data_IF_139484959035
#
_entry.id   IF_139484959035
#
_cell.length_a   1.000
_cell.length_b   1.000
_cell.length_c   1.000
_cell.angle_alpha   90.00
_cell.angle_beta   90.00
_cell.angle_gamma   90.00
#
_symmetry.space_group_name_H-M   'P 1'
#
loop_
_entity.id
_entity.type
_entity.pdbx_description
1 polymer ?
#
# COMPACT_ATOMS: atom_id res chain seq x y z
N UNK A 1 27.80 -16.70 33.71
CA UNK A 1 26.98 -17.45 32.47
C UNK A 1 26.94 -18.56 31.60
N UNK A 2 26.32 -19.35 31.75
CA UNK A 2 26.14 -20.94 31.26
C UNK A 2 26.64 -20.89 29.57
N UNK A 3 27.50 -21.29 28.70
CA UNK A 3 27.76 -21.56 26.98
C UNK A 3 26.70 -22.54 26.86
N UNK A 4 25.94 -22.44 26.20
CA UNK A 4 24.68 -23.21 25.52
C UNK A 4 25.42 -23.72 24.10
N UNK A 5 26.11 -24.68 24.13
CA UNK A 5 26.46 -24.96 22.89
C UNK A 5 25.35 -25.62 22.01
N UNK A 6 25.03 -25.02 20.76
CA UNK A 6 24.02 -25.84 19.84
C UNK A 6 24.83 -26.75 18.98
N UNK A 7 24.54 -27.86 18.66
CA UNK A 7 24.98 -28.72 17.86
C UNK A 7 23.68 -28.35 16.16
N UNK A 8 24.37 -28.14 15.50
CA UNK A 8 23.30 -27.69 13.97
C UNK A 8 23.75 -29.29 13.86
N UNK A 9 22.76 -30.12 13.25
CA UNK A 9 22.56 -31.25 12.49
C UNK A 9 22.29 -31.06 11.01
N UNK A 10 22.83 -31.24 10.18
CA UNK A 10 22.64 -30.92 8.52
C UNK A 10 21.56 -32.20 8.23
N UNK A 11 20.18 -31.44 8.03
CA UNK A 11 18.48 -32.26 7.44
C UNK A 11 19.45 -32.79 6.14
N UNK A 12 19.09 -34.34 6.49
CA UNK A 12 19.29 -35.70 5.25
C UNK A 12 19.21 -35.23 3.62
N UNK A 13 18.30 -34.20 3.18
CA UNK A 13 18.16 -34.25 1.79
C UNK A 13 18.84 -32.60 1.31
N UNK A 14 20.06 -32.20 1.93
CA UNK A 14 20.61 -31.50 1.65
C UNK A 14 22.21 -31.94 1.67
N UNK A 15 22.29 -32.90 1.79
CA UNK A 15 23.89 -33.07 1.90
C UNK A 15 24.33 -34.17 0.88
N UNK A 16 25.54 -33.63 0.33
CA UNK A 16 26.30 -33.77 -0.64
C UNK A 16 25.82 -33.50 -1.87
N UNK A 17 24.93 -32.54 -2.46
CA UNK A 17 24.60 -31.79 -3.07
C UNK A 17 25.75 -30.17 -3.18
N UNK A 18 26.46 -30.60 -4.70
CA UNK A 18 27.96 -30.06 -4.74
C UNK A 18 27.88 -28.47 -4.49
N UNK A 19 26.52 -28.11 -5.27
CA UNK A 19 26.48 -26.30 -4.39
C UNK A 19 26.25 -25.77 -3.10
N UNK A 20 25.53 -26.50 -2.63
CA UNK A 20 25.54 -26.24 -1.35
C UNK A 20 26.65 -26.94 -0.56
N UNK A 21 27.62 -27.69 -0.45
CA UNK A 21 28.74 -28.37 0.03
C UNK A 21 29.84 -26.78 -0.59
N UNK A 22 29.41 -26.30 -1.64
CA UNK A 22 30.25 -24.88 -1.93
C UNK A 22 29.78 -24.02 -1.20
N UNK A 23 28.72 -23.58 -0.95
CA UNK A 23 28.13 -22.60 -0.26
C UNK A 23 28.52 -22.88 1.36
N UNK A 24 28.07 -23.54 1.93
CA UNK A 24 28.60 -23.72 3.00
C UNK A 24 29.82 -23.97 3.33
N UNK A 25 31.11 -24.51 2.35
CA UNK A 25 32.86 -24.03 2.78
C UNK A 25 32.97 -22.60 2.07
N UNK A 26 32.26 -21.61 1.57
CA UNK A 26 32.27 -20.30 1.66
C UNK A 26 32.29 -19.77 3.46
N UNK A 27 30.75 -20.00 3.31
CA UNK A 27 30.33 -19.60 4.55
C UNK A 27 31.30 -19.74 6.10
N UNK A 28 31.90 -21.02 5.96
CA UNK A 28 32.35 -21.40 7.13
C UNK A 28 34.04 -20.84 6.96
N UNK A 29 34.55 -20.70 6.10
CA UNK A 29 35.86 -19.62 5.81
C UNK A 29 35.88 -18.13 6.03
N UNK A 30 34.42 -17.66 5.71
CA UNK A 30 34.38 -16.45 6.19
C UNK A 30 34.42 -16.48 7.54
N UNK A 31 34.20 -17.07 8.29
CA UNK A 31 33.66 -16.95 9.85
C UNK A 31 35.17 -17.02 10.17
N UNK A 32 36.81 -17.10 9.68
CA UNK A 32 37.67 -16.78 10.81
C UNK A 32 38.54 -15.46 10.43
N UNK A 33 37.62 -14.22 9.90
CA UNK A 33 38.20 -13.16 9.66
C UNK A 33 36.98 -11.84 9.95
N UNK A 34 36.65 -12.18 10.91
CA UNK A 34 35.82 -11.46 11.43
C UNK A 34 36.83 -10.58 12.15
N UNK A 35 37.33 -9.32 11.87
CA UNK A 35 37.55 -8.28 12.77
C UNK A 35 36.57 -8.27 13.59
N UNK A 36 36.51 -9.22 14.51
CA UNK A 36 35.70 -8.83 15.90
C UNK A 36 37.03 -7.53 16.82
N UNK A 37 36.50 -6.47 16.66
CA UNK A 37 36.77 -4.95 17.63
C UNK A 37 36.50 -6.05 19.23
N UNK A 38 37.68 -7.22 19.60
CA UNK A 38 37.49 -7.79 21.17
C UNK A 38 37.72 -6.43 21.93
N UNK A 39 36.66 -5.27 21.98
CA UNK A 39 36.17 -4.64 22.99
C UNK A 39 36.80 -5.39 24.54
N UNK A 40 37.71 -5.07 25.01
CA UNK A 40 37.98 -5.85 26.62
C UNK A 40 36.60 -4.96 27.59
N UNK A 41 36.01 -5.03 28.19
CA UNK A 41 35.14 -5.08 29.25
C UNK A 41 35.63 -3.85 29.80
N UNK A 42 36.96 -4.02 30.58
CA UNK A 42 37.44 -2.70 31.30
C UNK A 42 37.48 -1.51 30.08
N UNK A 43 37.27 -1.67 28.96
CA UNK A 43 37.06 -0.55 28.01
C UNK A 43 35.47 0.38 27.51
N UNK A 44 34.41 -1.24 28.41
CA UNK A 44 33.06 -0.54 27.84
C UNK A 44 32.91 0.62 29.79
N UNK A 45 33.29 -0.14 30.66
CA UNK A 45 32.97 1.24 31.78
C UNK A 45 32.35 2.68 31.46
N UNK A 46 33.63 2.99 31.09
CA UNK A 46 33.53 4.42 31.15
C UNK A 46 33.29 5.41 29.32
N UNK A 47 33.05 4.51 28.55
CA UNK A 47 32.86 4.90 26.97
C UNK A 47 31.44 6.39 26.72
N UNK A 48 31.73 7.30 27.55
CA UNK A 48 30.63 8.09 26.90
C UNK A 48 30.97 8.47 25.70
N UNK A 49 30.33 8.23 24.63
CA UNK A 49 30.02 8.84 23.46
C UNK A 49 28.75 9.46 22.84
N UNK A 50 29.17 10.82 22.82
CA UNK A 50 28.13 11.57 21.73
C UNK A 50 27.97 11.41 20.26
N UNK A 51 26.56 10.71 20.61
CA UNK A 51 25.97 10.33 18.96
C UNK A 51 25.65 11.69 18.14
N UNK A 52 25.98 11.98 16.70
CA UNK A 52 26.13 12.92 15.93
C UNK A 52 25.20 12.36 14.61
N UNK A 53 23.94 12.99 14.26
CA UNK A 53 23.08 13.44 13.50
C UNK A 53 23.28 14.50 12.18
N UNK A 54 23.79 14.76 10.95
CA UNK A 54 23.90 16.13 10.42
C UNK A 54 24.57 17.00 11.43
N UNK A 55 25.44 16.60 12.20
CA UNK A 55 26.79 17.72 13.27
C UNK A 55 25.26 18.09 13.89
N UNK A 56 24.71 17.53 14.56
CA UNK A 56 23.35 17.63 15.77
C UNK A 56 23.70 16.61 16.86
N UNK A 57 23.57 16.78 17.77
CA UNK A 57 23.90 15.47 19.07
C UNK A 57 22.38 15.26 19.30
N UNK A 58 22.31 13.42 19.08
CA UNK A 58 21.05 12.75 19.46
C UNK A 58 20.86 12.51 21.00
N UNK A 59 20.33 13.69 21.35
CA UNK A 59 19.93 13.60 22.38
C UNK A 59 18.89 12.48 23.25
N UNK A 60 18.46 11.97 22.09
CA UNK A 60 17.45 10.23 22.26
C UNK A 60 18.08 9.42 22.68
N UNK A 61 17.25 8.15 23.03
CA UNK A 61 17.54 7.04 23.22
C UNK A 61 18.08 6.42 21.51
N UNK A 62 19.07 5.91 21.75
CA UNK A 62 19.63 5.84 20.45
C UNK A 62 19.21 4.54 19.81
N UNK A 63 18.45 3.91 20.03
CA UNK A 63 17.54 2.44 19.39
C UNK A 63 16.53 3.73 18.78
N UNK A 64 15.74 4.33 19.96
CA UNK A 64 14.75 4.49 19.39
C UNK A 64 14.63 5.43 17.99
N UNK A 65 15.88 6.45 17.96
CA UNK A 65 16.19 7.13 16.87
C UNK A 65 16.39 6.37 15.67
N UNK A 66 17.41 4.97 16.00
CA UNK A 66 17.43 4.11 14.61
C UNK A 66 16.04 3.92 14.01
N UNK A 67 15.59 3.32 15.14
CA UNK A 67 13.93 2.87 14.30
C UNK A 67 13.08 3.72 13.34
N UNK A 68 13.25 5.30 14.16
CA UNK A 68 12.43 5.77 13.24
C UNK A 68 13.31 6.33 12.04
N UNK A 69 14.78 6.15 11.92
CA UNK A 69 15.17 6.65 11.12
C UNK A 69 14.89 5.62 10.02
N UNK A 70 14.87 3.92 10.31
CA UNK A 70 14.69 2.91 9.64
C UNK A 70 12.97 2.67 8.86
N UNK A 71 12.68 3.19 9.64
CA UNK A 71 10.89 3.71 9.60
C UNK A 71 10.56 4.66 9.09
N UNK A 72 11.25 5.75 9.25
CA UNK A 72 11.10 6.75 7.72
C UNK A 72 11.35 6.84 6.51
N UNK A 73 13.01 5.61 6.78
CA UNK A 73 13.14 5.59 5.30
C UNK A 73 12.73 4.26 4.49
N UNK A 74 11.99 3.69 5.09
CA UNK A 74 11.32 2.44 4.49
C UNK A 74 10.01 2.88 4.07
N UNK A 75 9.27 4.06 4.65
CA UNK A 75 8.01 4.67 4.37
C UNK A 75 8.26 5.26 3.31
N UNK A 76 9.49 6.24 3.37
CA UNK A 76 9.97 7.11 1.81
C UNK A 76 10.27 6.00 0.42
N UNK A 77 11.21 4.91 0.77
CA UNK A 77 11.41 4.00 -0.13
C UNK A 77 9.62 3.10 -1.24
N UNK A 78 9.35 2.68 0.10
CA UNK A 78 7.88 2.30 -0.17
C UNK A 78 6.95 3.41 -1.34
N UNK A 79 6.87 4.58 -0.73
CA UNK A 79 5.69 5.69 -1.58
C UNK A 79 6.81 5.61 -2.50
N UNK A 80 7.91 5.60 -2.98
CA UNK A 80 8.58 6.23 -4.52
C UNK A 80 8.80 4.85 -4.86
N UNK A 81 7.94 3.45 -5.06
CA UNK A 81 7.84 2.70 -5.32
C UNK A 81 6.97 2.54 -6.68
N UNK A 82 7.52 2.25 -8.02
CA UNK A 82 6.68 2.34 -9.21
C UNK A 82 5.00 2.49 -8.86
N UNK A 83 4.92 1.86 -8.62
CA UNK A 83 3.11 1.54 -8.54
C UNK A 83 2.65 2.40 -7.38
N UNK A 84 3.28 3.35 -6.62
CA UNK A 84 3.09 4.04 -5.47
C UNK A 84 3.55 5.44 -5.41
N UNK A 85 4.21 5.93 -6.23
CA UNK A 85 5.05 7.26 -6.64
C UNK A 85 3.93 8.08 -7.42
N UNK A 86 3.17 8.45 -8.61
CA UNK A 86 2.17 8.42 -9.01
C UNK A 86 1.41 9.44 -7.59
N UNK A 87 0.71 8.25 -6.78
CA UNK A 87 -0.02 8.56 -5.71
C UNK A 87 0.46 9.30 -5.15
N UNK A 88 1.70 9.03 -4.08
CA UNK A 88 2.59 9.94 -2.78
C UNK A 88 3.22 11.33 -3.89
N UNK A 89 3.37 11.62 -5.01
CA UNK A 89 4.50 12.85 -5.81
C UNK A 89 3.00 13.88 -5.85
N UNK A 90 2.07 13.39 -6.09
CA UNK A 90 0.75 14.44 -6.94
C UNK A 90 -0.32 14.29 -5.87
N UNK A 91 -0.15 13.57 -4.47
CA UNK A 91 -1.45 13.40 -3.44
C UNK A 91 -1.21 13.31 -2.23
N UNK A 92 0.23 13.40 -2.06
CA UNK A 92 0.28 12.87 -0.50
C UNK A 92 -0.62 14.24 0.59
N UNK A 93 -0.86 15.39 0.19
CA UNK A 93 -1.68 16.40 0.81
C UNK A 93 -2.99 15.36 1.14
N UNK A 94 -3.57 15.12 -0.22
CA UNK A 94 -5.11 14.60 -0.08
C UNK A 94 -5.51 12.82 0.82
N UNK A 95 -4.43 12.34 1.10
CA UNK A 95 -4.87 11.27 1.97
C UNK A 95 -4.44 11.43 3.31
N UNK A 96 -5.54 10.57 3.92
CA UNK A 96 -5.30 10.21 5.30
C UNK A 96 -4.95 8.71 5.83
N UNK A 97 -3.55 8.15 5.50
CA UNK A 97 -2.64 7.07 5.44
C UNK A 97 -3.22 6.34 6.80
N UNK A 98 -3.82 6.93 7.85
CA UNK A 98 -3.93 6.45 9.38
C UNK A 98 -5.18 5.67 9.38
N UNK A 99 -5.96 5.98 8.32
CA UNK A 99 -7.43 5.06 8.23
C UNK A 99 -7.11 4.03 7.63
N UNK A 100 -6.15 4.02 6.50
CA UNK A 100 -5.96 2.42 5.67
C UNK A 100 -4.88 1.87 6.85
N UNK A 101 -3.96 2.60 7.89
CA UNK A 101 -3.41 1.57 8.76
C UNK A 101 -4.70 1.09 9.78
N UNK A 102 -5.37 1.63 10.62
CA UNK A 102 -5.97 1.27 11.53
C UNK A 102 -7.30 0.12 10.69
N UNK A 103 -7.72 0.57 9.44
CA UNK A 103 -8.24 -1.06 8.66
C UNK A 103 -7.61 -2.55 8.55
N UNK A 104 -5.75 -2.06 8.27
CA UNK A 104 -4.91 -3.08 8.46
C UNK A 104 -4.64 -3.49 9.77
N UNK A 105 -4.54 -3.06 10.64
CA UNK A 105 -4.61 -3.40 12.21
C UNK A 105 -5.54 -3.91 12.73
N UNK A 106 -7.11 -3.63 12.14
CA UNK A 106 -8.03 -4.83 12.06
C UNK A 106 -8.05 -6.04 12.07
N UNK A 107 -7.13 -5.98 11.06
CA UNK A 107 -6.97 -7.32 9.82
C UNK A 107 -5.94 -8.04 10.57
N UNK A 108 -5.10 -7.56 11.34
CA UNK A 108 -3.65 -8.37 11.49
C UNK A 108 -3.65 -8.70 13.04
N UNK A 109 -4.68 -8.90 13.88
CA UNK A 109 -4.56 -9.19 15.38
C UNK A 109 -3.81 -9.95 15.70
N UNK A 110 -3.47 -10.68 16.54
CA UNK A 110 -2.72 -11.85 16.76
C UNK A 110 -3.23 -13.08 16.09
N UNK A 111 -2.19 -13.05 15.02
CA UNK A 111 -2.32 -14.22 14.43
C UNK A 111 -3.77 -14.49 12.69
N UNK A 112 -4.30 -13.27 12.59
CA UNK A 112 -5.39 -13.70 11.60
C UNK A 112 -6.10 -14.65 11.35
N UNK A 113 -6.67 -14.87 12.80
CA UNK A 113 -7.07 -16.23 12.90
C UNK A 113 -8.38 -17.33 12.21
N UNK A 114 -8.34 -16.25 11.40
CA UNK A 114 -9.86 -17.10 10.42
C UNK A 114 -9.55 -16.50 8.76
N UNK A 115 -9.70 -17.46 8.01
CA UNK A 115 -10.03 -17.36 6.24
C UNK A 115 -10.33 -16.03 6.10
N UNK A 116 -11.47 -15.53 6.65
CA UNK A 116 -12.22 -14.42 6.15
C UNK A 116 -11.24 -13.21 6.68
N UNK A 117 -10.60 -13.17 7.66
CA UNK A 117 -10.06 -12.17 8.09
C UNK A 117 -8.49 -12.07 6.98
N UNK A 118 -8.27 -12.67 6.67
CA UNK A 118 -7.03 -12.83 5.69
C UNK A 118 -7.76 -12.50 4.23
N UNK A 119 -8.39 -12.97 4.35
CA UNK A 119 -9.12 -12.51 2.65
C UNK A 119 -8.98 -11.06 2.54
N UNK A 120 -10.06 -10.61 3.44
CA UNK A 120 -9.88 -9.25 3.74
C UNK A 120 -8.91 -8.26 3.78
N UNK A 121 -7.70 -8.75 4.61
CA UNK A 121 -6.54 -8.17 4.62
C UNK A 121 -5.42 -8.01 3.17
N UNK A 122 -6.04 -9.54 2.55
CA UNK A 122 -5.52 -9.45 1.28
C UNK A 122 -5.88 -8.49 0.20
N UNK A 123 -7.37 -8.53 0.29
CA UNK A 123 -8.08 -7.32 -0.64
C UNK A 123 -7.39 -6.17 -0.37
N UNK A 124 -7.29 -5.62 0.78
CA UNK A 124 -6.55 -4.30 0.83
C UNK A 124 -5.06 -4.29 0.63
N UNK A 125 -4.94 -5.23 0.62
CA UNK A 125 -3.00 -5.38 0.37
C UNK A 125 -3.00 -5.62 -1.43
N UNK A 126 -3.62 -6.02 -1.84
CA UNK A 126 -3.62 -5.90 -3.67
C UNK A 126 -4.34 -4.89 -3.97
N UNK A 127 -5.24 -4.44 -3.59
CA UNK A 127 -5.75 -2.93 -4.24
C UNK A 127 -4.85 -1.37 -3.86
N UNK A 128 -4.31 -1.93 -2.50
CA UNK A 128 -3.46 -0.76 -2.00
C UNK A 128 -2.29 -0.81 -3.31
N UNK A 129 -1.53 -2.15 -3.34
CA UNK A 129 -0.40 -2.29 -4.14
C UNK A 129 -0.96 -2.34 -5.85
N UNK A 130 -1.73 -2.37 -6.48
CA UNK A 130 -2.86 -2.46 -7.80
C UNK A 130 -2.07 -3.55 -8.30
N UNK A 131 -2.31 -4.89 -7.52
CA UNK A 131 -2.17 -6.77 -7.84
C UNK A 131 -3.78 -7.41 -8.31
N UNK A 132 -4.50 -6.22 -8.56
CA UNK A 132 -6.03 -6.99 -8.81
C UNK A 132 -5.68 -7.63 -10.56
N UNK A 133 -5.71 -8.80 -11.00
CA UNK A 133 -5.58 -9.42 -11.71
C UNK A 133 -6.43 -8.68 -13.48
N UNK A 134 -5.72 -7.00 -13.42
CA UNK A 134 -6.39 -6.47 -15.13
C UNK A 134 -6.24 -7.09 -16.02
N UNK A 135 -7.01 -6.75 -16.78
CA UNK A 135 -6.33 -7.50 -18.82
C UNK A 135 -5.08 -7.22 -18.51
N UNK A 136 -4.50 -6.14 -18.50
CA UNK A 136 -3.23 -5.08 -18.81
C UNK A 136 -2.17 -6.43 -17.95
N UNK A 137 -2.25 -6.48 -16.82
CA UNK A 137 -1.51 -7.17 -15.93
C UNK A 137 -1.37 -8.87 -16.06
N UNK A 138 -2.62 -9.16 -17.12
CA UNK A 138 -2.57 -10.74 -17.80
C UNK A 138 -1.61 -10.79 -18.59
N UNK A 139 -2.15 -9.93 -19.62
CA UNK A 139 -0.98 -9.46 -20.43
C UNK A 139 0.35 -9.62 -20.66
N UNK A 140 0.77 -8.61 -19.37
CA UNK A 140 2.52 -8.33 -18.80
C UNK A 140 2.68 -10.19 -18.65
N UNK A 141 1.86 -10.88 -17.84
CA UNK A 141 2.03 -12.65 -17.58
C UNK A 141 2.12 -13.37 -18.93
N UNK A 142 1.16 -13.10 -19.72
CA UNK A 142 0.96 -14.42 -20.72
C UNK A 142 0.18 -13.49 -21.72
N UNK A 143 0.85 -12.84 -22.73
CA UNK A 143 0.72 -12.15 -24.07
C UNK A 143 0.21 -13.59 -25.29
N UNK A 144 0.87 -14.38 -25.18
CA UNK A 144 0.50 -15.20 -26.13
C UNK A 144 -0.87 -16.03 -25.80
N UNK A 145 -1.49 -15.93 -24.60
CA UNK A 145 -2.89 -16.04 -24.19
C UNK A 145 -4.03 -14.78 -24.85
N UNK A 146 -3.33 -13.67 -24.02
CA UNK A 146 -4.58 -12.49 -23.79
C UNK A 146 -4.43 -11.70 -25.34
N UNK A 147 -3.13 -11.75 -25.53
CA UNK A 147 -3.04 -10.95 -26.99
C UNK A 147 -3.49 -9.47 -26.72
N UNK A 148 -3.49 -8.93 -27.87
CA UNK A 148 -3.94 -7.33 -27.67
C UNK A 148 -5.77 -6.96 -27.32
N UNK A 149 -6.76 -8.16 -26.08
CA UNK A 149 -7.43 -7.92 -25.35
C UNK A 149 -7.93 -7.07 -24.92
N UNK A 150 -9.23 -6.16 -25.43
CA UNK A 150 -9.38 -4.78 -24.82
C UNK A 150 -10.38 -5.70 -23.41
N UNK A 151 -10.82 -4.25 -22.95
CA UNK A 151 -11.78 -4.38 -21.99
C UNK A 151 -12.84 -5.36 -22.37
N UNK A 152 -13.39 -6.43 -21.70
CA UNK A 152 -14.74 -7.07 -21.72
C UNK A 152 -15.84 -6.32 -21.94
N UNK A 153 -16.05 -5.40 -20.86
CA UNK A 153 -17.07 -4.24 -20.56
C UNK A 153 -17.63 -3.38 -21.49
N UNK A 154 -16.15 -2.27 -21.98
CA UNK A 154 -16.83 -1.29 -23.11
C UNK A 154 -16.02 -2.38 -24.97
N UNK A 155 -15.00 -3.39 -24.84
CA UNK A 155 -14.55 -3.98 -25.81
C UNK A 155 -13.41 -2.55 -26.49
N UNK A 156 -13.54 -1.52 -26.48
CA UNK A 156 -13.01 -0.35 -26.82
C UNK A 156 -11.45 -0.08 -26.60
N UNK A 157 -10.93 -0.03 -25.55
CA UNK A 157 -9.87 0.30 -24.20
C UNK A 157 -9.23 -0.72 -23.66
N UNK A 158 -8.24 -0.48 -23.10
CA UNK A 158 -7.21 -1.65 -22.81
C UNK A 158 -7.99 -1.52 -21.07
N UNK A 159 -8.18 -2.48 -20.75
CA UNK A 159 -8.88 -2.96 -19.02
C UNK A 159 -7.12 -2.90 -17.82
N UNK A 160 -7.27 -2.05 -17.49
CA UNK A 160 -6.18 -1.40 -16.87
C UNK A 160 -6.61 -0.77 -15.18
N UNK A 161 -5.89 -0.61 -13.96
CA UNK A 161 -6.55 0.21 -12.83
C UNK A 161 -7.33 1.47 -13.05
N UNK A 162 -6.72 2.23 -13.82
CA UNK A 162 -7.74 3.40 -13.97
C UNK A 162 -9.04 3.27 -15.21
N UNK A 163 -8.77 2.82 -16.19
CA UNK A 163 -10.01 2.40 -17.13
C UNK A 163 -11.10 1.87 -16.27
N UNK A 164 -10.90 0.79 -14.77
CA UNK A 164 -11.74 0.12 -14.12
C UNK A 164 -12.54 1.53 -13.77
N UNK A 165 -12.17 2.61 -13.14
CA UNK A 165 -13.12 3.58 -13.05
C UNK A 165 -13.42 4.65 -14.16
N UNK A 166 -13.23 5.07 -15.13
CA UNK A 166 -13.89 5.62 -16.14
C UNK A 166 -14.27 4.94 -17.42
N UNK A 167 -14.39 3.49 -17.32
CA UNK A 167 -15.32 2.55 -17.82
C UNK A 167 -16.45 3.27 -17.95
N UNK A 168 -17.22 3.80 -19.34
CA UNK A 168 -18.62 4.24 -19.41
C UNK A 168 -19.26 3.41 -18.87
N UNK A 169 -19.45 1.76 -19.22
CA UNK A 169 -20.23 0.52 -18.94
C UNK A 169 -19.80 0.48 -17.70
N UNK A 170 -19.58 0.85 -16.80
CA UNK A 170 -19.54 0.64 -15.21
C UNK A 170 -19.49 2.34 -14.35
N UNK A 171 -20.21 2.96 -15.01
CA UNK A 171 -20.32 4.65 -14.53
C UNK A 171 -21.91 4.24 -13.41
N UNK A 172 -23.12 3.56 -13.74
CA UNK A 172 -24.36 3.65 -13.15
C UNK A 172 -24.02 2.31 -11.71
N UNK A 173 -22.84 1.72 -12.19
CA UNK A 173 -22.25 0.68 -11.19
C UNK A 173 -21.55 1.05 -9.88
N UNK A 174 -20.80 2.27 -10.10
CA UNK A 174 -20.12 3.20 -9.44
C UNK A 174 -21.47 3.90 -8.33
N UNK A 175 -22.11 4.53 -9.19
CA UNK A 175 -23.33 5.41 -8.56
C UNK A 175 -23.98 3.98 -7.56
N UNK A 176 -24.42 2.80 -7.97
CA UNK A 176 -24.87 1.85 -7.18
C UNK A 176 -23.83 1.79 -6.00
N UNK A 177 -22.76 1.92 -6.29
CA UNK A 177 -21.76 0.98 -4.97
C UNK A 177 -21.70 2.34 -3.82
N UNK A 178 -21.69 3.74 -4.51
CA UNK A 178 -21.59 4.77 -3.62
C UNK A 178 -22.73 5.11 -2.70
N UNK A 179 -23.88 4.82 -3.21
CA UNK A 179 -25.20 4.62 -2.88
C UNK A 179 -25.21 3.67 -1.43
N UNK A 180 -24.65 2.45 -1.96
CA UNK A 180 -25.27 1.72 -1.37
C UNK A 180 -24.26 1.75 0.22
N UNK A 181 -22.89 2.22 0.06
CA UNK A 181 -21.86 2.56 1.10
C UNK A 181 -22.30 3.22 2.10
N UNK A 182 -23.09 4.25 1.50
CA UNK A 182 -23.66 5.62 2.26
C UNK A 182 -24.90 5.09 3.34
N UNK A 183 -25.52 3.94 2.24
CA UNK A 183 -26.71 3.40 3.02
C UNK A 183 -26.23 2.66 4.30
N UNK A 184 -25.14 1.69 3.55
CA UNK A 184 -24.93 0.50 4.73
C UNK A 184 -23.76 1.10 6.05
N UNK A 185 -23.16 2.40 5.33
CA UNK A 185 -22.83 3.21 6.94
C UNK A 185 -23.31 3.67 7.59
N UNK A 186 -24.57 3.82 7.25
CA UNK A 186 -25.15 4.93 7.47
C UNK A 186 -26.24 3.86 9.25
N UNK A 187 -26.90 2.56 8.53
CA UNK A 187 -26.92 1.93 9.62
C UNK A 187 -25.82 1.64 10.86
N UNK A 188 -24.45 1.20 10.16
CA UNK A 188 -23.34 0.63 10.87
C UNK A 188 -23.32 1.91 12.15
N UNK A 189 -23.14 3.11 11.63
CA UNK A 189 -23.03 4.18 12.64
C UNK A 189 -24.08 4.44 13.75
N UNK A 190 -24.91 4.45 13.20
CA UNK A 190 -26.35 4.29 14.07
C UNK A 190 -25.74 3.27 14.88
N UNK A 191 -25.64 1.84 14.69
CA UNK A 191 -26.11 0.99 15.40
C UNK A 191 -24.57 1.14 16.55
N UNK A 192 -23.69 1.13 15.82
CA UNK A 192 -22.23 1.95 16.50
C UNK A 192 -22.00 3.22 17.75
N UNK A 193 -23.00 3.73 17.37
CA UNK A 193 -23.48 4.90 18.39
C UNK A 193 -24.41 4.03 19.22
N UNK A 194 -25.26 3.19 19.04
CA UNK A 194 -26.30 2.99 20.24
C UNK A 194 -25.64 1.87 20.53
N UNK A 195 -24.41 1.58 20.53
CA UNK A 195 -23.60 0.04 21.38
C UNK A 195 -22.83 0.95 22.15
N UNK A 196 -21.93 1.88 22.00
CA UNK A 196 -20.98 2.34 22.85
C UNK A 196 -21.35 3.38 23.63
N UNK A 197 -21.80 3.24 24.65
CA UNK A 197 -22.50 4.08 26.17
C UNK A 197 -21.25 5.01 26.58
N UNK A 198 -19.99 4.58 26.00
CA UNK A 198 -18.75 5.65 26.41
C UNK A 198 -18.65 6.67 25.15
N UNK A 199 -19.47 6.90 24.50
CA UNK A 199 -19.24 7.77 23.34
C UNK A 199 -20.53 9.11 23.36
N UNK A 200 -19.90 10.05 24.11
CA UNK A 200 -20.88 11.39 24.18
C UNK A 200 -20.84 12.03 22.98
N UNK A 201 -21.44 11.69 22.48
CA UNK A 201 -21.86 12.99 21.40
C UNK A 201 -23.04 13.55 20.83
N UNK A 202 -23.36 14.99 21.07
CA UNK A 202 -24.71 15.78 20.59
C UNK A 202 -25.30 15.24 19.90
N UNK A 203 -26.63 15.52 20.21
CA UNK A 203 -27.92 15.26 18.77
C UNK A 203 -27.21 16.17 17.50
N UNK A 204 -26.57 17.23 17.70
CA UNK A 204 -26.46 17.65 16.36
C UNK A 204 -24.66 17.25 15.97
N UNK A 205 -24.45 16.71 16.45
CA UNK A 205 -22.56 16.06 16.28
C UNK A 205 -23.02 14.81 15.44
N UNK A 206 -24.29 13.80 15.59
CA UNK A 206 -25.18 12.95 15.11
C UNK A 206 -25.85 13.45 14.07
N UNK A 207 -26.63 13.93 13.83
CA UNK A 207 -27.06 14.83 12.97
C UNK A 207 -26.28 15.51 11.55
N UNK A 208 -24.84 16.29 11.92
CA UNK A 208 -24.16 16.34 11.33
C UNK A 208 -22.87 15.36 10.89
N UNK A 209 -23.15 14.21 11.45
CA UNK A 209 -22.25 12.65 10.85
C UNK A 209 -22.61 12.33 9.92
N UNK A 210 -24.45 12.13 10.28
CA UNK A 210 -25.67 11.71 9.47
C UNK A 210 -25.41 12.77 8.04
N UNK A 211 -25.06 13.55 7.99
CA UNK A 211 -25.26 14.84 6.76
C UNK A 211 -24.05 14.55 6.29
N UNK A 212 -22.88 14.23 6.74
CA UNK A 212 -21.68 14.21 6.66
C UNK A 212 -21.66 12.78 5.74
N UNK A 213 -21.83 11.89 5.90
CA UNK A 213 -22.12 10.29 5.45
C UNK A 213 -22.98 10.43 4.04
N UNK A 214 -24.06 10.95 3.76
CA UNK A 214 -24.90 11.23 3.16
C UNK A 214 -24.31 11.96 1.76
N UNK A 215 -23.31 12.97 1.68
CA UNK A 215 -22.96 14.14 0.93
C UNK A 215 -22.02 13.67 0.92
N UNK A 216 -20.85 12.43 1.77
CA UNK A 216 -19.81 12.10 1.25
C UNK A 216 -19.27 12.06 -0.56
N UNK A 217 -20.34 11.52 -1.12
CA UNK A 217 -20.39 11.46 -2.72
C UNK A 217 -20.72 12.58 -3.55
N UNK A 218 -21.50 13.23 -2.87
CA UNK A 218 -22.35 14.18 -3.27
C UNK A 218 -21.10 15.64 -3.76
N UNK A 219 -20.98 16.00 -4.80
CA UNK A 219 -20.59 17.39 -5.86
C UNK A 219 -20.16 18.55 -4.58
N UNK A 220 -19.12 18.42 -4.78
CA UNK A 220 -18.17 19.69 -4.83
C UNK A 220 -17.81 19.86 -6.02
N UNK A 221 -19.39 20.60 -6.18
CA UNK A 221 -19.97 21.84 -6.88
C UNK A 221 -18.75 21.59 -8.48
N UNK A 222 -19.01 20.87 -9.21
CA UNK A 222 -18.86 20.71 -11.33
C UNK A 222 -20.21 20.18 -11.70
N UNK A 223 -20.76 20.83 -13.04
CA UNK A 223 -21.92 20.59 -13.19
C UNK A 223 -22.43 19.09 -13.93
N UNK A 224 -21.51 18.18 -13.44
CA UNK A 224 -21.45 16.85 -14.63
C UNK A 224 -21.13 16.13 -13.54
N UNK A 225 -22.66 15.19 -13.31
CA UNK A 225 -23.10 14.65 -12.51
C UNK A 225 -22.42 12.91 -12.71
N UNK A 226 -21.05 13.27 -12.06
CA UNK A 226 -19.80 12.33 -12.04
C UNK A 226 -19.58 12.55 -10.67
N UNK A 227 -19.76 11.01 -9.59
CA UNK A 227 -18.81 10.47 -8.84
C UNK A 227 -17.47 11.31 -8.31
N UNK A 228 -17.03 11.81 -7.20
CA UNK A 228 -16.10 12.76 -7.14
C UNK A 228 -14.77 11.87 -7.71
N UNK A 229 -14.63 11.23 -8.98
CA UNK A 229 -13.17 10.62 -9.31
C UNK A 229 -12.07 10.20 -8.55
N UNK A 230 -12.01 11.37 -7.98
CA UNK A 230 -10.51 11.53 -7.59
C UNK A 230 -10.74 10.69 -5.69
N UNK A 231 -12.00 11.15 -5.29
CA UNK A 231 -12.38 10.42 -4.00
C UNK A 231 -12.25 8.67 -4.25
N UNK A 232 -13.05 8.41 -5.24
CA UNK A 232 -13.06 6.77 -5.97
C UNK A 232 -11.74 6.39 -6.24
N UNK A 233 -10.61 7.27 -7.02
CA UNK A 233 -9.39 6.69 -7.14
C UNK A 233 -8.74 6.40 -6.21
N UNK A 234 -8.24 7.25 -5.03
CA UNK A 234 -8.27 6.66 -3.83
C UNK A 234 -8.80 5.73 -3.31
N UNK A 235 -10.49 5.70 -2.89
CA UNK A 235 -11.10 4.55 -1.79
C UNK A 235 -10.94 3.35 -2.25
N UNK A 236 -10.67 3.17 -3.98
CA UNK A 236 -10.16 2.02 -4.70
C UNK A 236 -9.05 0.76 -4.38
N UNK A 237 -7.75 2.26 -3.93
CA UNK A 237 -6.39 2.10 -3.74
C UNK A 237 -6.04 1.88 -2.13
N UNK A 238 -7.86 1.61 -1.17
CA UNK A 238 -7.44 1.52 0.10
C UNK A 238 -7.43 2.92 0.34
N UNK A 239 -7.14 3.56 0.05
CA UNK A 239 -6.64 5.04 0.86
C UNK A 239 -8.49 5.91 1.64
N UNK A 240 -7.75 7.24 1.92
CA UNK A 240 -9.24 7.51 2.35
C UNK A 240 -8.86 9.13 2.23
N UNK A 241 -9.79 10.02 1.56
CA UNK A 241 -9.54 11.35 1.48
C UNK A 241 -9.45 12.15 3.13
N UNK A 242 -8.11 13.05 2.56
CA UNK A 242 -7.86 13.53 4.28
C UNK A 242 -8.93 14.63 4.48
N UNK A 243 -9.77 15.17 3.37
CA UNK A 243 -10.79 16.15 3.69
C UNK A 243 -11.50 15.92 4.15
N UNK A 244 -12.11 14.49 3.83
CA UNK A 244 -13.51 14.42 4.01
C UNK A 244 -12.79 13.64 5.70
N UNK A 245 -11.87 13.17 6.44
CA UNK A 245 -11.48 12.57 7.27
C UNK A 245 -10.74 14.09 8.18
N UNK A 246 -10.70 15.46 7.62
CA UNK A 246 -10.98 16.32 8.68
C UNK A 246 -12.30 16.80 9.07
N UNK A 247 -12.89 16.55 8.37
CA UNK A 247 -14.82 16.97 8.21
C UNK A 247 -15.06 16.31 9.18
N UNK A 248 -15.06 14.74 9.06
CA UNK A 248 -15.20 13.83 10.35
C UNK A 248 -14.71 14.03 11.63
N UNK A 249 -13.63 14.19 11.94
CA UNK A 249 -12.83 14.65 12.56
C UNK A 249 -13.74 15.54 13.97
N UNK A 250 -13.57 17.16 12.82
CA UNK A 250 -14.69 17.78 13.27
C UNK A 250 -15.59 17.24 14.14
N UNK A 251 -16.83 16.59 13.66
CA UNK A 251 -17.73 16.53 14.04
C UNK A 251 -17.49 15.42 15.27
N UNK A 252 -16.95 14.25 15.37
CA UNK A 252 -16.72 13.32 16.21
C UNK A 252 -16.17 13.99 17.05
N UNK A 253 -14.99 14.69 17.44
CA UNK A 253 -14.11 15.42 18.01
C UNK A 253 -13.25 14.37 18.81
N UNK A 254 -13.08 13.07 18.32
CA UNK A 254 -12.83 12.16 18.75
C UNK A 254 -11.48 11.75 17.40
N UNK A 255 -10.03 11.56 17.45
CA UNK A 255 -9.37 10.78 16.67
C UNK A 255 -9.84 9.64 16.39
N UNK A 256 -10.11 8.75 17.66
CA UNK A 256 -9.77 7.35 17.58
C UNK A 256 -11.52 7.24 16.89
N UNK A 257 -12.15 7.54 17.40
CA UNK A 257 -13.53 7.61 17.02
C UNK A 257 -13.72 7.90 15.13
N UNK A 258 -13.20 8.48 14.83
CA UNK A 258 -12.72 9.55 13.64
C UNK A 258 -12.16 8.24 12.61
N UNK A 259 -11.30 7.99 13.51
CA UNK A 259 -10.00 6.53 12.26
C UNK A 259 -11.30 4.96 12.31
N UNK A 260 -12.56 5.00 13.28
CA UNK A 260 -12.92 3.80 12.95
C UNK A 260 -14.20 3.76 12.18
N UNK A 261 -14.57 5.26 12.20
CA UNK A 261 -15.78 5.46 11.49
C UNK A 261 -15.44 5.36 9.73
N UNK A 262 -14.08 5.87 9.69
CA UNK A 262 -13.33 5.70 8.37
C UNK A 262 -12.62 4.70 7.82
N UNK A 263 -12.15 3.67 8.54
CA UNK A 263 -11.94 2.68 8.13
C UNK A 263 -12.89 1.66 8.15
N UNK A 264 -14.77 1.70 8.62
CA UNK A 264 -15.35 1.07 8.23
C UNK A 264 -16.32 1.75 7.26
N UNK A 265 -15.86 2.97 6.91
CA UNK A 265 -16.71 3.58 5.85
C UNK A 265 -15.82 3.07 3.97
N UNK A 266 -14.49 2.95 4.46
CA UNK A 266 -13.19 2.25 3.33
C UNK A 266 -13.57 0.72 3.07
N UNK A 267 -13.69 -0.10 4.30
CA UNK A 267 -14.44 -1.20 3.94
C UNK A 267 -15.49 -1.52 3.85
N UNK A 268 -16.66 -1.30 3.88
CA UNK A 268 -17.74 -1.02 3.06
C UNK A 268 -17.65 -0.51 1.81
N UNK A 269 -16.86 0.47 1.38
CA UNK A 269 -16.72 0.63 -0.15
C UNK A 269 -16.12 -0.40 -0.59
N UNK A 270 -14.72 -0.88 -0.29
CA UNK A 270 -14.52 -1.63 -1.06
C UNK A 270 -15.10 -2.99 -1.38
N UNK A 271 -15.89 -3.26 -0.30
CA UNK A 271 -16.68 -4.47 -0.42
C UNK A 271 -17.86 -4.64 -1.25
N UNK A 272 -18.46 -3.27 -1.41
CA UNK A 272 -19.34 -2.88 -2.43
C UNK A 272 -18.82 -3.07 -4.38
N UNK A 273 -17.49 -2.38 -3.78
CA UNK A 273 -16.50 -2.29 -5.21
C UNK A 273 -16.58 -3.97 -5.91
N UNK A 274 -15.92 -4.80 -4.56
CA UNK A 274 -15.90 -6.42 -5.22
C UNK A 274 -17.01 -7.32 -5.67
N UNK A 275 -18.02 -6.53 -4.87
CA UNK A 275 -19.60 -7.38 -5.13
C UNK A 275 -20.51 -7.09 -6.63
N UNK A 276 -20.31 -5.40 -6.92
CA UNK A 276 -20.61 -5.05 -7.87
C UNK A 276 -20.25 -5.28 -8.80
N UNK A 277 -18.64 -4.66 -8.91
CA UNK A 277 -17.94 -4.76 -10.37
C UNK A 277 -16.69 -6.02 -10.31
N UNK A 278 -16.04 -6.08 -9.34
CA UNK A 278 -14.51 -7.04 -9.46
C UNK A 278 -15.18 -8.31 -9.81
N UNK A 279 -16.44 -9.07 -9.03
CA UNK A 279 -16.35 -10.40 -9.48
C UNK A 279 -17.36 -10.75 -10.13
N UNK A 280 -18.27 -10.00 -10.84
CA UNK A 280 -18.96 -10.34 -12.09
C UNK A 280 -17.82 -10.11 -13.45
N UNK A 281 -17.06 -9.32 -13.41
CA UNK A 281 -16.10 -8.83 -13.93
C UNK A 281 -15.22 -9.82 -14.23
N UNK A 282 -14.44 -10.96 -13.24
CA UNK A 282 -13.95 -12.02 -13.07
C UNK A 282 -14.74 -13.36 -13.73
N UNK A 283 -15.76 -13.25 -13.54
CA UNK A 283 -16.68 -13.76 -14.37
C UNK A 283 -16.68 -13.86 -15.48
N UNK A 284 -16.96 -12.99 -16.32
CA UNK A 284 -16.69 -12.60 -17.81
C UNK A 284 -15.64 -12.49 -18.42
N UNK A 285 -14.61 -12.44 -17.31
CA UNK A 285 -13.10 -12.84 -18.18
C UNK A 285 -13.14 -14.42 -18.13
N UNK A 286 -13.81 -14.97 -17.00
CA UNK A 286 -13.33 -16.65 -17.23
C UNK A 286 -14.29 -17.15 -17.92
N UNK A 287 -15.61 -16.50 -18.30
CA UNK A 287 -16.13 -17.33 -19.56
C UNK A 287 -15.51 -16.83 -21.05
N UNK A 288 -14.77 -15.47 -21.02
CA UNK A 288 -14.31 -15.39 -22.61
C UNK A 288 -12.75 -16.21 -22.69
N UNK A 289 -12.08 -16.74 -21.27
CA UNK A 289 -11.33 -17.65 -21.28
C UNK A 289 -11.27 -19.19 -21.41
N UNK A 290 -12.66 -19.18 -21.04
CA UNK A 290 -13.47 -20.76 -21.76
C UNK A 290 -13.86 -20.52 -22.88
N UNK A 291 -14.14 -19.39 -23.98
CA UNK A 291 -14.33 -19.50 -25.05
C UNK A 291 -12.83 -19.35 -26.51
N UNK A 292 -11.69 -18.73 -25.84
CA UNK A 292 -10.38 -19.26 -25.76
C UNK A 292 -9.78 -20.15 -25.89
N UNK A 293 -10.48 -21.53 -24.81
CA UNK A 293 -9.46 -22.37 -24.42
C UNK A 293 -8.58 -22.00 -23.95
N UNK A 294 -8.72 -21.42 -22.68
CA UNK A 294 -7.65 -21.04 -21.84
C UNK A 294 -7.76 -21.90 -20.64
N UNK A 295 -7.30 -22.97 -20.51
CA UNK A 295 -7.28 -23.09 -19.22
C UNK A 295 -6.54 -23.02 -18.15
N UNK A 296 -7.33 -23.53 -16.68
CA UNK A 296 -6.22 -22.73 -15.61
C UNK A 296 -4.79 -23.04 -15.58
N UNK A 297 -4.56 -24.54 -16.09
CA UNK A 297 -3.14 -25.25 -16.41
C UNK A 297 -2.34 -24.25 -17.22
N UNK A 298 -2.76 -23.73 -18.11
CA UNK A 298 -2.06 -22.82 -19.22
C UNK A 298 -1.39 -21.65 -18.29
N UNK A 299 -2.19 -20.81 -17.70
CA UNK A 299 -1.70 -20.00 -16.65
C UNK A 299 -0.66 -20.35 -15.59
N UNK A 300 -0.82 -21.80 -15.32
CA UNK A 300 0.40 -21.86 -14.51
C UNK A 300 2.01 -22.36 -15.24
N UNK A 301 1.88 -22.72 -16.38
CA UNK A 301 3.25 -22.98 -17.29
C UNK A 301 3.92 -21.91 -17.59
N UNK A 302 4.93 -22.33 -17.38
CA UNK A 302 5.87 -21.09 -17.75
C UNK A 302 6.20 -21.11 -19.46
N UNK A 303 6.27 -20.00 -20.15
CA UNK A 303 6.33 -20.20 -21.30
C UNK A 303 8.34 -20.39 -21.36
N UNK A 304 8.46 -21.01 -22.28
CA UNK A 304 9.86 -21.42 -22.91
C UNK A 304 10.77 -20.00 -23.38
N UNK A 305 12.06 -19.88 -23.08
CA UNK A 305 12.35 -18.22 -22.97
C UNK A 305 11.93 -17.94 -24.39
N UNK A 306 12.36 -18.48 -25.58
CA UNK A 306 11.94 -18.24 -26.85
C UNK A 306 10.59 -18.53 -27.69
N UNK A 307 9.82 -18.70 -26.27
CA UNK A 307 8.23 -18.52 -26.86
C UNK A 307 7.76 -17.42 -25.78
N UNK A 308 8.69 -16.50 -25.09
CA UNK A 308 7.46 -15.32 -24.45
C UNK A 308 7.93 -14.22 -25.03
N UNK A 309 6.67 -13.86 -25.74
CA UNK A 309 6.49 -12.34 -25.98
C UNK A 309 5.94 -11.87 -25.29
N UNK A 310 6.90 -10.72 -24.86
CA UNK A 310 7.38 -9.59 -24.11
C UNK A 310 6.64 -8.43 -24.24
N UNK A 311 5.09 -8.16 -23.38
CA UNK A 311 4.34 -7.35 -23.63
C UNK A 311 5.01 -6.61 -22.59
N UNK A 312 4.53 -5.03 -22.83
CA UNK A 312 5.17 -4.25 -21.62
C UNK A 312 4.06 -2.90 -21.69
N UNK A 313 3.07 -3.41 -20.82
CA UNK A 313 2.03 -2.31 -20.83
C UNK A 313 2.25 -1.01 -20.66
N UNK A 314 3.57 -0.11 -20.05
CA UNK A 314 3.73 1.01 -19.82
C UNK A 314 4.81 0.80 -21.07
N UNK A 315 4.85 1.83 -22.25
CA UNK A 315 5.30 2.85 -22.66
C UNK A 315 6.75 3.64 -21.88
N UNK A 316 7.79 3.14 -22.34
CA UNK A 316 8.89 3.76 -21.70
C UNK A 316 9.75 4.74 -22.94
N UNK A 317 9.61 6.02 -22.80
CA UNK A 317 10.87 6.94 -23.18
C UNK A 317 11.99 6.83 -23.00
N UNK A 318 12.88 6.54 -23.22
CA UNK A 318 14.39 6.70 -22.93
C UNK A 318 14.51 8.66 -23.35
N UNK A 319 15.58 8.83 -22.86
CA UNK A 319 16.00 10.21 -22.90
C UNK A 319 17.66 10.07 -22.22
N UNK A 320 18.34 10.99 -22.82
CA UNK A 320 19.80 10.88 -22.29
C UNK A 320 19.56 11.02 -20.50
N UNK A 321 18.73 11.52 -20.15
CA UNK A 321 18.36 11.72 -18.67
C UNK A 321 18.18 10.82 -18.30
N UNK A 322 17.42 9.49 -18.76
CA UNK A 322 16.91 8.60 -18.18
C UNK A 322 15.80 7.88 -18.67
N UNK A 323 14.98 6.73 -18.19
CA UNK A 323 13.51 5.94 -18.54
C UNK A 323 12.27 7.02 -17.73
N UNK A 324 11.74 7.23 -18.85
CA UNK A 324 10.44 7.79 -18.26
C UNK A 324 9.16 7.04 -19.00
N UNK A 325 7.81 6.81 -17.83
CA UNK A 325 6.76 6.59 -18.59
C UNK A 325 5.99 7.77 -19.60
N UNK A 326 4.81 6.92 -19.78
CA UNK A 326 4.14 8.22 -20.68
C UNK A 326 3.09 9.83 -20.31
N UNK A 327 3.53 9.22 -18.66
CA UNK A 327 3.15 10.83 -18.14
C UNK A 327 4.38 11.41 -17.87
N UNK A 328 5.02 10.92 -18.37
CA UNK A 328 6.60 12.02 -18.62
C UNK A 328 7.60 11.74 -16.95
N UNK A 329 7.34 10.56 -16.46
CA UNK A 329 7.43 10.47 -14.95
C UNK A 329 8.91 9.71 -15.20
N UNK A 330 10.30 10.15 -14.52
CA UNK A 330 11.71 9.29 -14.80
C UNK A 330 11.16 8.16 -13.88
N UNK A 331 11.43 7.02 -14.21
CA UNK A 331 11.24 5.68 -13.73
C UNK A 331 12.47 5.43 -13.00
N UNK A 332 12.63 5.16 -11.38
CA UNK A 332 14.08 5.14 -10.60
C UNK A 332 14.79 4.12 -10.62
N UNK A 333 16.12 3.88 -10.87
CA UNK A 333 16.44 2.55 -10.41
C UNK A 333 16.56 2.33 -8.98
N UNK A 334 16.29 0.98 -8.62
CA UNK A 334 16.67 0.65 -7.07
C UNK A 334 17.82 1.57 -6.07
N UNK A 335 18.63 1.91 -6.79
CA UNK A 335 19.63 2.61 -5.79
C UNK A 335 19.14 3.97 -5.99
N UNK A 336 18.93 4.38 -6.96
CA UNK A 336 18.81 5.62 -7.16
C UNK A 336 17.26 6.31 -6.48
N UNK A 337 15.93 5.20 -5.86
CA UNK A 337 15.35 5.06 -5.35
C UNK A 337 15.66 5.03 -4.02
N UNK A 338 16.50 4.77 -3.41
CA UNK A 338 16.41 4.28 -1.99
C UNK A 338 18.04 5.47 -1.33
N UNK A 339 18.44 6.22 -2.73
CA UNK A 339 18.97 7.22 -2.51
C UNK A 339 18.32 8.80 -2.05
N UNK A 340 16.91 8.36 -3.03
CA UNK A 340 16.44 9.71 -2.56
C UNK A 340 15.39 9.58 -1.88
N UNK A 341 14.82 8.46 -1.04
CA UNK A 341 14.48 7.71 0.17
C UNK A 341 15.27 8.19 1.46
N UNK A 342 16.55 8.00 1.53
CA UNK A 342 17.64 8.34 2.01
C UNK A 342 17.45 9.30 2.36
N UNK A 343 17.58 10.57 1.41
CA UNK A 343 17.71 12.00 1.55
C UNK A 343 16.67 12.67 2.13
N UNK A 344 15.44 12.01 2.00
CA UNK A 344 13.77 12.67 2.52
C UNK A 344 13.93 11.94 3.67
N UNK A 345 13.76 10.98 4.61
CA UNK A 345 14.10 10.56 5.69
C UNK A 345 15.07 11.38 6.64
N UNK A 346 16.45 11.61 6.08
CA UNK A 346 17.36 12.50 6.22
C UNK A 346 16.46 14.17 6.55
N UNK A 347 15.72 14.35 5.72
CA UNK A 347 15.81 15.56 5.85
C UNK A 347 14.40 16.08 7.06
N UNK A 348 13.28 14.99 7.31
CA UNK A 348 12.68 14.56 8.29
C UNK A 348 12.87 14.39 9.37
N UNK A 349 14.18 13.40 9.68
CA UNK A 349 14.36 13.78 11.04
C UNK A 349 14.88 14.98 11.27
N UNK A 350 15.71 15.87 10.87
CA UNK A 350 16.15 16.64 10.68
C UNK A 350 15.17 17.86 11.81
N UNK A 351 14.47 17.87 10.86
CA UNK A 351 13.32 18.70 11.11
C UNK A 351 12.31 17.95 12.64
N UNK A 352 12.53 16.70 12.89
CA UNK A 352 11.54 16.11 14.10
C UNK A 352 12.87 16.61 14.93
N UNK A 353 14.22 17.08 14.60
CA UNK A 353 15.20 17.26 15.68
C UNK A 353 15.14 18.47 15.76
N UNK A 354 15.04 19.40 15.05
CA UNK A 354 14.89 20.85 15.45
C UNK A 354 13.52 21.00 15.97
N UNK A 355 12.43 20.77 15.61
CA UNK A 355 10.95 21.11 16.19
C UNK A 355 10.43 19.86 17.11
N UNK A 356 10.89 18.69 17.60
CA UNK A 356 10.38 18.18 18.45
C UNK A 356 9.54 17.57 17.95
N UNK A 357 8.25 16.76 18.42
CA UNK A 357 7.53 15.74 18.15
C UNK A 357 5.87 16.87 17.69
N UNK A 358 6.30 17.75 17.03
CA UNK A 358 5.24 18.30 16.07
C UNK A 358 5.06 17.86 15.28
N UNK A 359 4.17 16.79 14.56
CA UNK A 359 3.48 16.36 13.38
C UNK A 359 3.48 17.16 12.97
N UNK A 360 4.63 17.68 12.06
CA UNK A 360 4.60 18.56 10.87
C UNK A 360 4.01 17.68 9.73
N UNK A 361 3.02 17.55 8.85
CA UNK A 361 2.88 16.15 7.78
C UNK A 361 3.09 17.20 6.68
N UNK A 362 3.69 17.91 6.93
CA UNK A 362 3.99 19.12 5.65
C UNK A 362 5.49 18.64 5.08
N UNK A 363 6.33 17.95 4.70
CA UNK A 363 7.53 17.38 4.11
C UNK A 363 7.57 16.73 3.36
N UNK A 364 6.82 16.64 2.60
CA UNK A 364 6.54 15.69 1.08
C UNK A 364 6.03 16.10 -0.28
N UNK A 365 6.06 17.78 0.24
CA UNK A 365 5.43 18.25 -0.93
C UNK A 365 6.56 19.75 -1.98
N UNK A 366 7.60 19.80 -1.26
CA UNK A 366 8.58 20.15 -1.85
C UNK A 366 9.65 19.21 -3.09
N UNK A 367 9.55 19.79 -4.00
CA UNK A 367 10.27 19.47 -5.16
C UNK A 367 10.91 18.47 -6.00
N UNK A 368 10.06 18.18 -6.88
CA UNK A 368 11.27 17.72 -8.43
C UNK A 368 10.28 18.20 -9.39
#
# INVERSE_FOLDING_TARGET
MANKQYHKVKVKGHSGVKGNEKADRVAKNDTKKVTCIKIKDSQQKDLIYDIYWDGKRVDRHIRKFIDNLCESTLDAAWSFNRTHRSVFSDTTDTIEEKVTWTLFKKNTGSNCTTSMINDRFIKHLKLLNYLLPTLEIMKERRYDLYGDVKCRLCLEENEDDDHMIYCKQLSDKWITIANNTVCKCNQTIKNFLSQEKHIQLSQEDIQQLLTWNRNFFAHTIDVNLNLPIPHIHLMIRSFFPKEKYRELKIIVKTKRIALTIAALFLEVFVNEFYNIIWQPRCKLIAEWEHTKGIKKQDLRKKPLAHQRIVYKRILTLQTEDGIYDLEKRKILKHNEQWSIALEKARQYINQFIREGNRRVVEAYTEIL
#
